data_IF_112333358210
#
_entry.id   IF_112333358210
#
_cell.length_a   1.000
_cell.length_b   1.000
_cell.length_c   1.000
_cell.angle_alpha   90.00
_cell.angle_beta   90.00
_cell.angle_gamma   90.00
#
_symmetry.space_group_name_H-M   'P 1'
#
loop_
_entity.id
_entity.type
_entity.pdbx_description
1 polymer ?
#
# COMPACT_ATOMS: atom_id res chain seq x y z
N UNK A 1 0.48 18.53 23.41
CA UNK A 1 2.01 17.72 22.83
C UNK A 1 1.53 18.09 21.27
N UNK A 2 2.24 19.42 20.09
CA UNK A 2 1.98 19.24 18.87
C UNK A 2 1.96 17.86 18.05
N UNK A 3 1.01 17.89 17.73
CA UNK A 3 1.21 17.21 16.56
C UNK A 3 1.99 17.26 15.02
N UNK A 4 3.10 17.23 14.96
CA UNK A 4 3.86 17.20 13.98
C UNK A 4 3.68 16.63 12.94
N UNK A 5 2.28 16.91 12.01
CA UNK A 5 1.97 16.42 11.01
C UNK A 5 2.92 16.84 10.09
N UNK A 6 3.75 16.14 9.15
CA UNK A 6 4.80 16.42 8.54
C UNK A 6 3.82 16.69 7.35
N UNK A 7 4.23 17.93 6.69
CA UNK A 7 3.14 18.10 5.17
C UNK A 7 3.01 16.81 4.16
N UNK A 8 2.07 16.67 3.70
CA UNK A 8 1.99 15.52 2.03
C UNK A 8 3.20 15.97 0.94
N UNK A 9 4.51 14.62 1.51
CA UNK A 9 5.35 14.86 0.53
C UNK A 9 5.12 14.61 -0.99
N UNK A 10 5.17 14.90 -1.85
CA UNK A 10 4.58 14.25 -3.49
C UNK A 10 6.41 13.54 -3.87
N UNK A 11 6.24 12.65 -4.22
CA UNK A 11 6.84 11.68 -4.91
C UNK A 11 7.27 12.12 -6.54
N UNK A 12 7.96 12.94 -6.84
CA UNK A 12 7.97 13.74 -8.59
C UNK A 12 9.54 12.70 -9.10
N UNK A 13 9.01 12.82 -10.59
CA UNK A 13 10.36 11.96 -11.23
C UNK A 13 11.03 13.07 -12.28
N UNK A 14 12.07 13.16 -11.86
CA UNK A 14 12.85 14.08 -12.81
C UNK A 14 12.93 13.45 -14.43
N UNK A 15 12.60 14.66 -15.33
CA UNK A 15 12.65 13.88 -16.89
C UNK A 15 14.25 13.88 -17.25
N UNK A 16 15.19 13.95 -16.68
CA UNK A 16 17.00 14.02 -17.01
C UNK A 16 16.99 12.43 -16.64
N UNK A 17 16.70 12.16 -15.40
CA UNK A 17 16.85 10.89 -14.76
C UNK A 17 15.95 10.01 -14.63
N UNK A 18 15.91 8.41 -14.33
CA UNK A 18 15.26 7.77 -13.38
C UNK A 18 15.29 7.79 -12.00
N UNK A 19 15.19 9.48 -11.50
CA UNK A 19 15.44 9.37 -10.33
C UNK A 19 14.67 10.17 -9.59
N UNK A 20 13.74 9.64 -8.56
CA UNK A 20 12.93 10.14 -7.63
C UNK A 20 13.17 11.01 -6.90
N UNK A 21 12.44 12.11 -6.81
CA UNK A 21 12.63 12.89 -6.31
C UNK A 21 11.25 13.12 -4.85
N UNK A 22 11.62 13.82 -3.19
CA UNK A 22 10.28 14.27 -2.64
C UNK A 22 9.97 15.81 -2.86
N UNK A 23 9.20 16.25 -3.31
CA UNK A 23 8.59 17.68 -3.27
C UNK A 23 7.83 17.96 -2.22
N UNK A 24 8.17 19.26 -0.85
CA UNK A 24 7.48 20.03 -0.40
C UNK A 24 6.13 20.88 -1.36
N UNK A 25 5.00 20.19 -1.41
CA UNK A 25 4.26 21.51 -1.82
C UNK A 25 3.77 22.80 -1.27
N UNK A 26 3.67 22.80 0.24
CA UNK A 26 3.39 23.43 1.17
C UNK A 26 4.48 25.11 1.17
N UNK A 27 6.17 24.18 1.05
CA UNK A 27 7.00 24.49 0.96
C UNK A 27 7.23 24.90 -0.72
N UNK A 28 6.72 24.51 -1.62
CA UNK A 28 7.05 24.84 -2.63
C UNK A 28 8.97 24.40 -3.09
N UNK A 29 9.13 22.79 -2.64
CA UNK A 29 11.08 22.52 -2.52
C UNK A 29 10.86 21.39 -2.72
N UNK A 30 11.77 20.87 -3.68
CA UNK A 30 12.52 19.60 -3.97
C UNK A 30 12.90 19.51 -2.69
N UNK A 31 12.81 18.41 -2.17
CA UNK A 31 14.13 17.82 -1.00
C UNK A 31 14.79 16.64 -2.03
N UNK A 32 16.16 17.01 -2.03
CA UNK A 32 17.43 16.63 -3.02
C UNK A 32 17.91 15.07 -2.11
N UNK A 33 16.58 14.64 -2.50
CA UNK A 33 16.88 12.86 -1.71
C UNK A 33 17.65 11.80 -2.73
N UNK A 34 17.11 11.85 -4.27
CA UNK A 34 17.67 11.49 -5.20
C UNK A 34 17.22 9.77 -4.97
N UNK A 35 16.67 9.57 -4.93
CA UNK A 35 15.86 8.28 -4.78
C UNK A 35 15.82 6.85 -5.80
N UNK A 36 16.59 5.97 -6.10
CA UNK A 36 16.49 5.20 -7.31
C UNK A 36 15.78 3.91 -6.89
N UNK A 37 14.64 3.48 -7.72
CA UNK A 37 14.20 2.22 -7.54
C UNK A 37 14.65 1.46 -9.00
N UNK A 38 15.78 0.51 -8.62
CA UNK A 38 16.23 -0.45 -10.12
C UNK A 38 14.96 -0.97 -9.82
N UNK A 39 14.44 -1.73 -11.25
CA UNK A 39 13.68 -2.87 -11.68
C UNK A 39 12.56 -3.12 -9.79
N UNK A 40 12.31 -2.06 -9.61
CA UNK A 40 11.16 -2.15 -8.21
C UNK A 40 10.42 -0.85 -8.62
N UNK A 41 8.79 -1.23 -8.66
CA UNK A 41 7.77 -0.65 -8.70
C UNK A 41 7.10 0.04 -7.00
N UNK A 42 6.80 0.71 -6.62
CA UNK A 42 6.32 1.45 -5.18
C UNK A 42 4.61 1.02 -5.66
N UNK A 43 4.13 0.53 -4.89
CA UNK A 43 3.12 -0.21 -4.53
C UNK A 43 2.69 0.22 -2.87
N UNK A 44 2.83 0.91 -2.36
CA UNK A 44 2.72 1.96 -1.37
C UNK A 44 3.55 2.91 -0.58
N UNK A 45 3.23 3.67 0.52
CA UNK A 45 3.42 4.74 1.28
C UNK A 45 2.84 4.58 2.68
N UNK A 46 3.36 3.97 3.66
CA UNK A 46 2.94 3.93 5.24
C UNK A 46 4.34 4.31 6.20
N UNK A 47 3.66 5.25 7.12
CA UNK A 47 4.54 5.49 8.38
C UNK A 47 5.32 5.71 7.99
N UNK A 48 6.11 6.87 6.82
CA UNK A 48 7.29 7.43 6.59
C UNK A 48 8.13 6.44 5.41
N UNK A 49 7.69 5.26 5.39
CA UNK A 49 8.61 4.66 4.51
C UNK A 49 7.68 4.42 3.35
N UNK A 50 8.29 4.30 1.92
CA UNK A 50 7.74 3.68 0.88
C UNK A 50 8.10 1.88 0.43
N UNK A 51 7.31 1.54 0.00
CA UNK A 51 6.72 0.26 -0.16
C UNK A 51 6.94 -0.26 -1.74
N UNK A 52 8.43 -1.17 -2.16
CA UNK A 52 8.39 -1.47 -3.41
C UNK A 52 8.50 -2.65 -3.70
N UNK A 53 7.98 -3.19 -5.04
CA UNK A 53 7.97 -4.37 -5.48
C UNK A 53 8.46 -5.21 -6.54
N UNK A 54 9.80 -5.71 -6.81
CA UNK A 54 10.38 -6.60 -7.64
C UNK A 54 9.76 -7.62 -8.20
N UNK A 55 10.68 -7.71 -9.46
CA UNK A 55 9.69 -8.88 -10.49
C UNK A 55 9.96 -10.12 -9.49
N UNK A 56 10.76 -10.71 -9.17
CA UNK A 56 10.58 -11.63 -7.98
C UNK A 56 9.81 -11.39 -7.07
N UNK A 57 9.27 -10.70 -6.90
CA UNK A 57 7.55 -10.45 -5.99
C UNK A 57 8.20 -10.45 -4.76
N UNK A 58 9.63 -9.70 -4.40
CA UNK A 58 10.21 -9.42 -3.03
C UNK A 58 9.56 -8.16 -3.02
N UNK A 59 9.05 -7.75 -1.41
CA UNK A 59 8.47 -6.60 -1.11
C UNK A 59 9.72 -6.04 -0.31
N UNK A 60 9.65 -4.45 -0.64
CA UNK A 60 11.13 -4.30 0.22
C UNK A 60 10.89 -2.75 0.90
N UNK A 61 11.04 -2.97 2.12
CA UNK A 61 10.73 -1.62 2.75
C UNK A 61 11.70 -0.70 2.28
N UNK A 62 11.37 0.73 2.01
CA UNK A 62 12.47 1.83 2.01
C UNK A 62 12.10 3.04 3.23
N UNK A 63 12.88 3.75 3.63
CA UNK A 63 12.87 4.58 4.14
C UNK A 63 14.07 5.89 3.77
N UNK A 64 13.18 6.54 2.68
CA UNK A 64 13.85 7.71 1.86
C UNK A 64 14.54 9.04 2.92
N UNK A 65 14.40 8.96 4.28
CA UNK A 65 15.14 10.46 4.76
C UNK A 65 16.69 9.62 5.49
N UNK A 66 16.34 7.96 5.28
CA UNK A 66 17.66 7.76 5.86
C UNK A 66 18.61 7.37 4.83
N UNK A 67 17.97 8.28 3.71
CA UNK A 67 19.35 8.06 2.05
C UNK A 67 19.66 9.35 1.73
N UNK A 68 19.43 10.19 2.28
CA UNK A 68 20.06 11.99 2.20
C UNK A 68 21.06 11.69 1.56
N UNK A 69 21.25 12.38 0.28
CA UNK A 69 22.55 12.72 0.25
C UNK A 69 23.87 13.19 1.10
N UNK A 70 24.93 12.82 0.73
CA UNK A 70 25.55 13.20 2.03
C UNK A 70 25.84 13.08 3.06
N UNK A 71 25.13 11.72 3.78
CA UNK A 71 24.49 11.09 4.93
C UNK A 71 25.26 9.68 5.11
N UNK A 72 25.92 9.11 5.82
CA UNK A 72 26.05 7.61 5.48
C UNK A 72 24.97 6.65 5.52
N UNK A 73 24.55 6.07 4.03
CA UNK A 73 23.70 5.02 4.27
C UNK A 73 23.59 3.90 5.41
N UNK A 74 22.43 4.20 6.09
CA UNK A 74 22.01 3.04 7.47
C UNK A 74 21.79 1.81 6.16
N UNK A 75 22.58 0.57 6.79
CA UNK A 75 22.12 -0.44 6.12
C UNK A 75 20.47 -1.11 6.43
N UNK A 76 20.00 -0.42 7.59
CA UNK A 76 18.26 -0.56 8.26
C UNK A 76 17.58 0.01 7.42
N UNK A 77 18.11 1.09 6.66
CA UNK A 77 17.28 1.64 5.52
C UNK A 77 16.46 1.34 4.59
N UNK A 78 16.74 0.01 4.02
CA UNK A 78 16.42 -0.79 3.43
C UNK A 78 16.19 -2.43 4.09
N UNK A 79 14.97 -2.55 3.72
CA UNK A 79 14.43 -4.26 4.40
C UNK A 79 14.11 -4.60 3.32
N UNK A 80 14.30 -5.55 3.00
CA UNK A 80 13.45 -7.21 1.83
C UNK A 80 13.14 -8.28 2.76
N UNK A 81 12.00 -8.42 2.00
CA UNK A 81 10.88 -9.38 2.86
C UNK A 81 11.13 -10.62 2.02
N UNK A 82 11.08 -11.90 2.63
CA UNK A 82 11.02 -12.96 1.28
C UNK A 82 10.04 -12.39 0.44
N UNK A 83 9.99 -13.40 -0.64
CA UNK A 83 9.43 -13.49 -1.93
C UNK A 83 7.70 -13.98 -1.65
N UNK A 84 6.82 -13.37 -2.05
CA UNK A 84 5.27 -13.85 -2.39
C UNK A 84 5.16 -15.18 -2.94
N UNK A 85 4.38 -15.76 -2.85
CA UNK A 85 4.28 -17.27 -3.36
C UNK A 85 3.85 -16.77 -4.90
N UNK A 86 4.47 -17.48 -5.57
CA UNK A 86 3.56 -16.73 -7.08
C UNK A 86 3.87 -17.62 -7.71
N UNK A 87 2.81 -17.79 -8.81
CA UNK A 87 2.87 -19.16 -9.64
C UNK A 87 4.18 -19.06 -10.71
N UNK A 88 4.80 -20.06 -10.87
CA UNK A 88 6.01 -20.32 -12.04
C UNK A 88 5.31 -19.41 -13.71
N UNK A 89 4.63 -20.22 -13.79
CA UNK A 89 3.46 -19.54 -15.14
C UNK A 89 3.40 -17.73 -14.83
N UNK A 90 3.51 -16.90 -14.39
CA UNK A 90 2.86 -15.65 -14.58
C UNK A 90 3.80 -14.88 -15.63
N UNK A 91 3.85 -14.48 -16.24
CA UNK A 91 4.62 -13.42 -17.51
C UNK A 91 4.97 -12.32 -16.10
N UNK A 92 6.45 -12.11 -17.13
CA UNK A 92 7.32 -11.06 -16.30
C UNK A 92 6.31 -9.56 -16.74
N UNK A 93 5.11 -8.98 -17.38
CA UNK A 93 3.97 -8.19 -17.58
C UNK A 93 3.19 -8.50 -15.80
N UNK A 94 2.88 -9.55 -15.68
CA UNK A 94 1.67 -10.03 -14.58
C UNK A 94 2.57 -9.67 -13.72
N UNK A 95 3.49 -9.89 -13.49
CA UNK A 95 4.74 -10.30 -11.97
C UNK A 95 4.58 -8.57 -11.78
N UNK A 96 5.10 -7.82 -12.47
CA UNK A 96 4.97 -6.31 -12.55
C UNK A 96 3.91 -5.88 -11.60
N UNK A 97 2.45 -6.36 -12.07
CA UNK A 97 1.32 -6.03 -11.10
C UNK A 97 0.81 -7.10 -9.94
N UNK A 98 1.51 -8.01 -9.72
CA UNK A 98 0.95 -8.90 -9.16
C UNK A 98 0.78 -8.22 -7.47
N UNK A 99 1.51 -7.55 -6.77
CA UNK A 99 1.16 -6.77 -5.19
C UNK A 99 0.21 -5.27 -5.80
N UNK A 100 -0.85 -5.39 -6.17
CA UNK A 100 -1.96 -4.39 -6.31
C UNK A 100 -1.52 -3.22 -5.39
N UNK A 101 -1.01 -3.18 -3.65
CA UNK A 101 -0.88 -2.33 -2.86
C UNK A 101 -0.64 -3.34 -1.49
N UNK A 102 0.18 -2.22 -1.04
CA UNK A 102 0.84 -2.66 0.41
C UNK A 102 0.64 -1.45 1.58
N UNK A 103 0.89 -1.88 2.88
CA UNK A 103 0.74 -0.88 3.88
C UNK A 103 1.69 -1.74 4.81
N UNK A 104 1.94 -0.77 6.00
CA UNK A 104 2.32 -0.94 7.58
C UNK A 104 1.33 -0.44 8.40
N UNK A 105 1.64 -1.18 9.26
CA UNK A 105 0.84 -1.36 11.01
C UNK A 105 1.68 -0.34 11.68
N UNK A 106 3.30 -0.20 12.09
CA UNK A 106 3.43 0.72 12.48
C UNK A 106 5.28 0.90 11.80
N UNK A 107 6.51 1.35 12.49
CA UNK A 107 7.53 1.77 12.26
C UNK A 107 8.37 0.23 12.06
N UNK A 108 8.71 0.07 11.21
CA UNK A 108 9.48 -0.86 11.18
C UNK A 108 11.24 -0.99 11.78
N UNK A 109 11.57 0.04 12.11
CA UNK A 109 12.70 0.08 13.23
C UNK A 109 12.43 0.44 14.82
N UNK A 110 11.44 1.49 14.42
CA UNK A 110 11.36 1.87 16.06
C UNK A 110 10.10 1.09 16.85
N UNK A 111 9.34 0.38 16.03
CA UNK A 111 7.95 -0.77 16.73
C UNK A 111 7.68 -1.86 15.39
N UNK A 112 9.59 -2.01 15.54
CA UNK A 112 9.05 -3.77 14.73
C UNK A 112 8.99 -4.83 14.97
N UNK A 113 8.27 -5.25 16.15
CA UNK A 113 8.07 -6.43 17.07
C UNK A 113 6.46 -6.14 17.15
N UNK A 114 6.03 -4.58 16.06
CA UNK A 114 4.65 -5.08 16.21
C UNK A 114 4.09 -4.19 14.66
N UNK A 115 5.31 -4.39 13.94
CA UNK A 115 5.26 -4.28 12.60
C UNK A 115 5.08 -5.24 11.99
N UNK A 116 3.48 -4.86 10.89
CA UNK A 116 3.05 -5.60 10.12
C UNK A 116 2.98 -5.22 9.03
N UNK A 117 3.20 -6.02 8.09
CA UNK A 117 3.75 -5.64 6.31
C UNK A 117 2.35 -6.81 5.63
N UNK A 118 1.08 -5.79 5.52
CA UNK A 118 -0.07 -5.88 4.63
C UNK A 118 -0.13 -5.70 3.39
N UNK A 119 -0.58 -6.93 2.14
CA UNK A 119 -0.36 -7.06 0.86
C UNK A 119 -1.74 -6.87 0.28
N UNK A 120 -2.17 -6.24 -0.38
CA UNK A 120 -3.14 -6.63 -2.11
C UNK A 120 -2.24 -7.60 -2.50
N UNK A 121 -2.57 -8.56 -3.09
CA UNK A 121 -1.55 -8.98 -4.26
C UNK A 121 -2.83 -9.79 -5.15
N UNK A 122 -2.84 -10.28 -6.12
CA UNK A 122 -3.25 -10.70 -7.52
C UNK A 122 -3.56 -12.18 -6.80
N UNK A 123 -4.81 -12.33 -7.62
CA UNK A 123 -5.87 -13.28 -7.01
C UNK A 123 -5.25 -14.97 -7.75
N UNK A 124 -5.37 -15.87 -6.79
CA UNK A 124 -5.11 -17.24 -7.26
C UNK A 124 -5.84 -18.02 -6.94
N UNK A 125 -6.75 -18.68 -8.36
CA UNK A 125 -7.70 -19.90 -8.18
C UNK A 125 -8.64 -20.11 -6.50
N UNK A 126 -7.57 -19.54 -5.57
CA UNK A 126 -8.28 -19.90 -4.08
C UNK A 126 -8.74 -18.45 -3.46
N UNK A 127 -8.58 -17.64 -4.32
CA UNK A 127 -9.57 -16.66 -4.19
C UNK A 127 -9.21 -15.47 -2.80
N UNK A 128 -7.85 -16.02 -2.85
CA UNK A 128 -7.31 -14.90 -1.81
C UNK A 128 -6.48 -13.48 -2.34
N UNK A 129 -6.77 -12.50 -1.40
CA UNK A 129 -6.17 -11.17 -2.05
C UNK A 129 -5.20 -10.68 -0.87
N UNK A 130 -5.51 -11.22 0.02
CA UNK A 130 -4.64 -10.41 1.16
C UNK A 130 -3.36 -11.59 1.84
N UNK A 131 -2.36 -11.28 1.78
CA UNK A 131 -1.26 -11.74 2.78
C UNK A 131 -0.38 -10.63 3.73
N UNK A 132 0.30 -11.32 5.24
CA UNK A 132 0.57 -10.14 5.86
C UNK A 132 1.97 -10.96 6.33
N UNK A 133 3.02 -10.17 6.69
CA UNK A 133 4.05 -10.51 7.08
C UNK A 133 4.34 -9.71 8.38
N UNK A 134 4.79 -10.08 9.40
CA UNK A 134 4.93 -9.67 11.12
C UNK A 134 6.64 -9.77 10.87
N UNK A 135 7.38 -8.28 10.61
CA UNK A 135 8.53 -8.25 10.60
C UNK A 135 9.58 -8.62 11.53
N UNK A 136 9.45 -9.56 12.49
CA UNK A 136 10.38 -9.79 13.34
C UNK A 136 10.20 -11.22 14.06
N UNK A 137 8.84 -11.75 13.33
CA UNK A 137 8.54 -13.13 13.60
C UNK A 137 8.67 -13.81 12.43
N UNK A 138 8.22 -13.60 11.44
CA UNK A 138 8.00 -14.29 10.21
C UNK A 138 8.89 -14.97 9.34
N UNK A 139 8.79 -16.06 8.96
CA UNK A 139 9.77 -16.37 7.60
C UNK A 139 9.69 -16.37 6.60
N UNK A 140 7.89 -16.74 6.05
CA UNK A 140 7.55 -16.62 5.38
C UNK A 140 6.08 -16.03 5.31
N UNK A 141 5.56 -15.44 4.23
CA UNK A 141 4.52 -14.65 4.09
C UNK A 141 3.46 -15.41 5.13
N UNK A 142 1.82 -15.44 5.73
CA UNK A 142 0.85 -15.84 5.77
C UNK A 142 -0.53 -15.26 5.20
N UNK A 143 -1.21 -16.61 4.09
CA UNK A 143 -1.73 -15.72 3.34
C UNK A 143 -3.34 -15.82 4.21
N UNK A 144 -4.14 -14.59 4.21
CA UNK A 144 -5.71 -14.68 4.38
C UNK A 144 -6.03 -15.51 3.73
N UNK A 145 -7.35 -16.24 4.14
CA UNK A 145 -8.15 -17.21 3.57
C UNK A 145 -9.47 -16.78 4.33
N UNK A 146 -10.38 -15.87 3.48
CA UNK A 146 -11.42 -15.20 3.78
C UNK A 146 -12.41 -15.06 2.25
N UNK A 147 -13.41 -15.97 2.47
CA UNK A 147 -14.40 -15.70 0.98
C UNK A 147 -14.91 -14.31 0.72
N UNK A 148 -15.15 -13.67 1.85
CA UNK A 148 -15.59 -12.34 2.44
C UNK A 148 -15.14 -11.31 1.49
N UNK A 149 -13.22 -11.55 1.66
CA UNK A 149 -12.42 -10.49 1.34
C UNK A 149 -11.70 -10.77 0.36
N UNK A 150 -12.84 -10.57 -0.97
CA UNK A 150 -12.06 -10.75 -2.08
C UNK A 150 -12.34 -9.51 -3.02
N UNK A 151 -11.60 -9.54 -4.39
CA UNK A 151 -11.94 -8.26 -5.10
C UNK A 151 -11.76 -7.09 -4.45
N UNK A 152 -9.99 -6.85 -3.90
CA UNK A 152 -9.70 -5.59 -2.48
C UNK A 152 -9.20 -4.52 -3.58
N UNK A 153 -9.50 -3.57 -2.94
CA UNK A 153 -8.87 -2.57 -3.88
C UNK A 153 -8.05 -1.73 -3.21
N UNK A 154 -7.92 -1.38 -1.82
CA UNK A 154 -7.32 -0.94 -1.05
C UNK A 154 -7.44 -1.24 0.61
N UNK A 155 -5.89 -0.88 1.14
CA UNK A 155 -5.96 -1.41 2.49
C UNK A 155 -4.92 -0.49 3.15
N UNK A 156 -5.45 0.43 4.67
CA UNK A 156 -4.88 1.37 5.21
C UNK A 156 -5.06 0.47 7.19
N UNK A 157 -3.98 0.82 8.09
CA UNK A 157 -3.98 0.52 9.41
C UNK A 157 -4.23 1.96 10.05
N UNK A 158 -5.32 1.60 10.83
CA UNK A 158 -5.36 2.53 11.88
C UNK A 158 -5.65 2.11 13.83
N UNK A 159 -5.23 2.94 14.12
CA UNK A 159 -5.30 2.64 15.56
C UNK A 159 -4.81 1.11 15.47
N UNK A 160 -5.55 -0.08 16.13
CA UNK A 160 -5.27 -1.34 15.83
C UNK A 160 -5.44 -1.97 15.03
N UNK A 161 -6.11 -1.65 13.75
CA UNK A 161 -7.07 -2.31 13.19
C UNK A 161 -6.53 -1.92 11.48
N UNK A 162 -6.84 -3.05 10.57
CA UNK A 162 -7.01 -3.46 9.36
C UNK A 162 -7.99 -2.94 8.53
N UNK A 163 -8.19 -1.67 7.98
CA UNK A 163 -9.40 -1.72 6.80
C UNK A 163 -8.92 -1.63 5.68
N UNK A 164 -10.13 -2.54 4.90
CA UNK A 164 -10.09 -3.08 3.87
C UNK A 164 -11.46 -2.80 3.22
N UNK A 165 -10.79 -2.19 1.40
CA UNK A 165 -12.35 -1.80 0.85
C UNK A 165 -12.07 -2.44 -0.22
N UNK A 166 -13.49 -2.92 -0.81
CA UNK A 166 -13.98 -3.76 -1.82
C UNK A 166 -14.16 -3.05 -2.89
N UNK A 167 -14.47 -3.71 -4.57
CA UNK A 167 -14.68 -3.30 -5.61
C UNK A 167 -16.32 -3.24 -5.11
N UNK A 168 -16.87 -2.20 -5.42
CA UNK A 168 -18.35 -1.91 -5.05
C UNK A 168 -18.18 -0.91 -3.21
N UNK A 169 -16.98 -0.56 -3.14
CA UNK A 169 -16.66 0.40 -2.20
C UNK A 169 -17.30 -0.64 -0.45
N UNK A 170 -17.53 -1.79 -0.41
CA UNK A 170 -18.11 -2.22 0.69
C UNK A 170 -16.62 -2.06 1.68
N UNK A 171 -16.62 -1.94 2.82
CA UNK A 171 -15.53 -1.49 3.95
C UNK A 171 -15.71 -2.57 5.07
N UNK A 172 -14.47 -3.26 5.21
CA UNK A 172 -14.48 -4.18 6.23
C UNK A 172 -13.51 -3.32 7.43
N UNK A 173 -13.33 -3.96 8.56
CA UNK A 173 -12.90 -3.65 9.60
C UNK A 173 -12.34 -5.09 10.16
N UNK A 174 -10.87 -5.47 10.24
CA UNK A 174 -10.51 -6.13 11.08
C UNK A 174 -8.89 -6.24 12.06
N UNK A 175 -8.88 -7.48 13.20
CA UNK A 175 -7.38 -7.56 13.61
C UNK A 175 -6.54 -8.84 12.71
N UNK A 176 -5.41 -8.80 13.60
CA UNK A 176 -4.71 -10.12 12.97
C UNK A 176 -4.04 -10.68 14.66
N UNK A 177 -4.09 -11.67 15.00
CA UNK A 177 -4.42 -12.65 15.91
C UNK A 177 -3.09 -13.06 16.07
N UNK A 178 -2.45 -13.39 16.92
CA UNK A 178 -1.46 -14.19 17.29
C UNK A 178 -1.12 -15.65 16.71
N UNK A 179 -2.43 -16.30 16.12
CA UNK A 179 -2.07 -17.50 15.62
C UNK A 179 -2.44 -17.28 13.75
N UNK A 180 -2.09 -16.25 13.29
CA UNK A 180 -2.09 -16.00 12.29
C UNK A 180 -3.09 -15.76 11.37
N UNK A 181 -4.00 -15.48 12.03
CA UNK A 181 -5.83 -15.54 11.46
C UNK A 181 -6.23 -14.12 11.26
N UNK A 182 -7.08 -13.55 10.91
CA UNK A 182 -8.15 -12.68 11.00
C UNK A 182 -9.32 -12.63 12.21
N UNK A 183 -9.01 -11.75 12.67
CA UNK A 183 -9.83 -11.82 14.39
C UNK A 183 -11.16 -10.53 13.96
N UNK A 184 -11.80 -10.08 14.48
CA UNK A 184 -13.05 -9.07 15.01
C UNK A 184 -13.51 -8.54 13.77
N UNK A 185 -13.55 -9.15 12.82
CA UNK A 185 -13.83 -8.70 11.16
C UNK A 185 -15.19 -8.10 11.09
N UNK A 186 -15.33 -6.82 10.80
CA UNK A 186 -16.75 -6.23 11.32
C UNK A 186 -17.02 -5.23 9.65
N UNK A 187 -18.16 -5.48 9.18
CA UNK A 187 -18.77 -4.39 8.20
C UNK A 187 -18.87 -3.41 8.69
N UNK A 188 -18.27 -2.18 7.97
CA UNK A 188 -18.39 -0.95 8.87
C UNK A 188 -19.02 0.36 8.07
N UNK A 189 -18.94 -0.54 6.54
CA UNK A 189 -19.87 0.28 5.46
C UNK A 189 -20.66 -0.33 4.64
N UNK A 190 -21.46 -0.80 3.75
CA UNK A 190 -21.92 -2.00 2.54
C UNK A 190 -22.08 -0.90 1.50
N UNK A 191 -22.18 -1.50 0.91
CA UNK A 191 -21.98 -1.45 -1.29
C UNK A 191 -22.42 -0.09 -1.26
N UNK A 192 -21.66 0.94 -1.68
CA UNK A 192 -21.79 2.49 -2.49
C UNK A 192 -22.27 2.38 -3.43
N UNK A 193 -21.97 1.38 -4.52
CA UNK A 193 -22.56 1.75 -5.51
C UNK A 193 -23.46 0.59 -5.97
N UNK A 194 -24.25 1.09 -6.85
CA UNK A 194 -25.66 0.28 -7.60
C UNK A 194 -24.87 -0.69 -8.98
N UNK A 195 -24.26 0.04 -9.26
CA UNK A 195 -23.81 -0.67 -10.97
C UNK A 195 -22.50 -0.46 -10.99
N UNK A 196 -22.15 -2.05 -11.77
CA UNK A 196 -20.61 -2.11 -13.18
C UNK A 196 -20.79 -1.53 -14.09
N UNK A 197 -20.92 -0.64 -14.41
CA UNK A 197 -21.34 0.52 -15.71
C UNK A 197 -19.73 1.26 -15.78
N UNK A 198 -19.66 1.18 -14.75
CA UNK A 198 -18.19 2.44 -14.75
C UNK A 198 -17.33 1.78 -13.67
N UNK A 199 -16.29 2.07 -14.45
CA UNK A 199 -14.75 1.56 -13.69
C UNK A 199 -14.42 2.52 -12.51
N UNK A 200 -14.51 1.85 -11.16
CA UNK A 200 -14.54 2.96 -9.96
C UNK A 200 -13.45 2.37 -9.33
N UNK A 201 -12.00 2.89 -9.25
CA UNK A 201 -11.01 2.75 -8.06
C UNK A 201 -11.71 3.43 -6.96
N UNK A 202 -11.54 2.93 -5.95
CA UNK A 202 -11.81 2.92 -4.27
C UNK A 202 -10.48 2.98 -3.72
N UNK A 203 -10.14 4.18 -2.71
CA UNK A 203 -8.80 4.67 -1.84
C UNK A 203 -9.76 4.88 -0.26
N UNK A 204 -8.96 4.47 0.43
CA UNK A 204 -9.01 4.70 2.05
C UNK A 204 -8.01 5.75 2.06
N UNK A 205 -8.73 6.90 2.98
CA UNK A 205 -8.01 8.20 3.51
C UNK A 205 -7.83 8.49 4.47
N UNK A 206 -6.71 8.29 5.19
CA UNK A 206 -6.85 8.73 6.96
C UNK A 206 -6.29 9.81 7.05
N UNK A 207 -7.72 10.27 7.76
CA UNK A 207 -7.84 11.95 7.98
C UNK A 207 -7.17 12.11 9.94
N UNK A 208 -6.07 12.97 10.33
CA UNK A 208 -5.88 13.00 11.42
C UNK A 208 -5.21 11.56 12.72
N UNK A 209 -5.21 10.68 11.61
CA UNK A 209 -4.93 9.30 12.44
C UNK A 209 -6.20 8.70 13.07
N UNK A 210 -7.08 8.96 12.51
CA UNK A 210 -8.62 8.43 13.23
C UNK A 210 -9.71 8.40 12.30
N UNK A 211 -9.96 9.43 11.78
CA UNK A 211 -11.19 9.71 10.21
C UNK A 211 -10.63 9.50 9.10
N UNK A 212 -11.35 8.50 8.77
CA UNK A 212 -11.35 7.76 7.11
C UNK A 212 -12.71 8.21 6.42
N UNK A 213 -11.83 8.80 5.27
CA UNK A 213 -12.56 9.51 4.13
C UNK A 213 -12.79 8.27 3.02
N UNK A 214 -13.72 7.19 2.52
CA UNK A 214 -13.66 6.60 1.43
C UNK A 214 -13.41 7.43 0.48
N UNK A 215 -12.70 7.29 -1.14
CA UNK A 215 -12.94 8.20 -2.13
C UNK A 215 -12.78 7.30 -3.09
N UNK A 216 -13.82 7.49 -4.01
CA UNK A 216 -14.05 7.16 -5.63
C UNK A 216 -13.76 7.95 -6.19
N UNK A 217 -12.99 7.23 -7.39
CA UNK A 217 -12.47 7.53 -8.90
C UNK A 217 -13.40 6.90 -9.82
N UNK A 218 -14.36 7.59 -10.29
CA UNK A 218 -14.60 7.31 -12.06
C UNK A 218 -14.12 7.12 -13.15
N UNK A 219 -12.98 6.33 -13.08
CA UNK A 219 -12.28 6.04 -14.54
C UNK A 219 -13.13 5.79 -15.57
N UNK A 220 -12.88 6.16 -16.83
CA UNK A 220 -12.88 5.90 -18.35
C UNK A 220 -11.78 5.75 -18.37
N UNK A 221 -11.63 4.95 -19.98
CA UNK A 221 -10.50 4.64 -21.02
C UNK A 221 -10.94 5.24 -22.44
N UNK A 222 -10.08 5.78 -23.20
CA UNK A 222 -9.92 5.86 -24.69
C UNK A 222 -8.47 5.80 -24.98
N UNK A 223 -8.62 5.77 -26.32
CA UNK A 223 -7.42 5.81 -27.41
C UNK A 223 -5.98 6.09 -26.27
N UNK A 224 -6.48 7.23 -25.67
CA UNK A 224 -5.44 8.33 -25.21
C UNK A 224 -4.90 7.69 -23.63
N UNK A 225 -5.42 6.50 -23.05
CA UNK A 225 -5.14 6.22 -21.69
C UNK A 225 -6.30 6.37 -21.39
N UNK A 226 -6.13 6.33 -19.64
CA UNK A 226 -6.79 6.18 -18.36
C UNK A 226 -7.17 7.75 -17.67
N UNK A 227 -8.21 8.73 -17.92
CA UNK A 227 -8.77 9.48 -17.51
C UNK A 227 -9.77 9.25 -16.01
N UNK A 228 -9.22 10.47 -14.81
CA UNK A 228 -10.27 10.26 -13.96
C UNK A 228 -11.52 11.62 -14.81
N UNK A 229 -13.25 10.83 -14.44
CA UNK A 229 -13.95 11.70 -14.78
C UNK A 229 -14.76 12.17 -13.54
N UNK A 230 -14.80 11.46 -12.75
CA UNK A 230 -15.57 12.04 -11.31
C UNK A 230 -14.95 11.70 -10.10
N UNK A 231 -15.14 12.11 -8.84
CA UNK A 231 -14.28 11.91 -7.62
C UNK A 231 -15.28 11.95 -6.97
N UNK A 232 -15.74 11.06 -5.96
CA UNK A 232 -16.43 11.31 -4.98
C UNK A 232 -16.28 10.78 -3.73
N UNK A 233 -16.35 11.20 -2.29
CA UNK A 233 -16.27 11.35 -1.28
C UNK A 233 -17.33 11.14 -0.15
N UNK A 234 -17.08 10.23 0.42
CA UNK A 234 -17.71 9.04 1.60
C UNK A 234 -16.75 9.67 2.76
N UNK A 235 -17.96 9.57 3.82
CA UNK A 235 -17.55 10.08 5.23
C UNK A 235 -18.11 8.80 6.16
#
# INVERSE_FOLDING_TARGET
MSSCHNPPLLLIQTPKKPEWNLYNPIEDKVLGLQLKFPNKRLRGSSKGWLIAVNLDVVVTLINPFLRVKGRQKRADSVIDLPPLACPDNISSRRKTTFVNKATLSADPILEADKCFVMVIHERERTGNNLAFFRLTKDTSWTYVVDETLRSLQDVVHVGNKFYVVKEMGTLFSFDITSDQSISDKQLVAADTLECFQKYVKTYIVVLDDNELLMVQRVVEFDDGGRWTKEVRIFK
#
